data_IF_538702696251
#
_entry.id   IF_538702696251
#
_cell.length_a   1.000
_cell.length_b   1.000
_cell.length_c   1.000
_cell.angle_alpha   90.00
_cell.angle_beta   90.00
_cell.angle_gamma   90.00
#
_symmetry.space_group_name_H-M   'P 1'
#
loop_
_entity.id
_entity.type
_entity.pdbx_description
1 polymer ?
#
# COMPACT_ATOMS: atom_id res chain seq x y z
N UNK A 1 11.83 -38.06 -26.09
CA UNK A 1 11.73 -36.80 -25.57
C UNK A 1 11.01 -35.58 -27.08
N UNK A 2 9.57 -35.52 -27.34
CA UNK A 2 9.12 -34.91 -28.20
C UNK A 2 9.29 -33.19 -28.13
N UNK A 3 9.83 -32.71 -28.35
CA UNK A 3 10.38 -31.12 -28.40
C UNK A 3 9.40 -30.56 -28.90
N UNK A 4 8.41 -29.90 -27.94
CA UNK A 4 7.43 -28.66 -28.98
C UNK A 4 8.50 -27.69 -28.97
N UNK A 5 8.01 -27.07 -30.21
CA UNK A 5 8.47 -25.81 -30.56
C UNK A 5 8.32 -24.93 -29.96
N UNK A 6 8.66 -23.76 -29.96
CA UNK A 6 8.27 -22.31 -29.15
C UNK A 6 7.13 -21.87 -29.58
N UNK A 7 6.29 -21.85 -31.36
CA UNK A 7 5.25 -21.44 -31.55
C UNK A 7 3.96 -22.22 -31.12
N UNK A 8 4.43 -23.35 -30.47
CA UNK A 8 2.95 -24.33 -30.00
C UNK A 8 2.63 -23.84 -28.48
N UNK A 9 3.77 -23.20 -27.44
CA UNK A 9 3.54 -22.73 -26.46
C UNK A 9 2.53 -21.42 -26.36
N UNK A 10 2.90 -20.99 -27.79
CA UNK A 10 2.44 -19.34 -27.44
C UNK A 10 1.17 -19.57 -27.82
N UNK A 11 0.27 -20.05 -28.95
CA UNK A 11 -0.60 -20.51 -28.83
C UNK A 11 -1.79 -21.23 -27.98
N UNK A 12 -1.11 -21.69 -27.25
CA UNK A 12 -1.50 -22.63 -25.91
C UNK A 12 -1.83 -21.35 -24.64
N UNK A 13 -0.79 -20.50 -24.68
CA UNK A 13 -0.50 -19.56 -23.93
C UNK A 13 -2.17 -18.49 -24.24
N UNK A 14 -2.29 -18.35 -24.95
CA UNK A 14 -2.77 -17.23 -25.41
C UNK A 14 -4.23 -17.72 -25.44
N UNK A 15 -4.89 -18.71 -25.84
CA UNK A 15 -6.41 -19.44 -25.61
C UNK A 15 -5.86 -19.70 -24.04
N UNK A 16 -5.45 -19.56 -23.42
CA UNK A 16 -5.60 -19.70 -21.54
C UNK A 16 -6.16 -18.03 -21.16
N UNK A 17 -5.21 -17.19 -21.88
CA UNK A 17 -5.71 -15.58 -21.66
C UNK A 17 -7.28 -15.30 -21.86
N UNK A 18 -7.62 -15.85 -23.17
CA UNK A 18 -8.80 -15.18 -23.67
C UNK A 18 -9.96 -16.15 -23.31
N UNK A 19 -9.42 -17.55 -22.35
CA UNK A 19 -10.47 -17.85 -21.38
C UNK A 19 -10.83 -17.16 -19.84
N UNK A 20 -10.24 -16.98 -19.16
CA UNK A 20 -10.14 -15.98 -18.06
C UNK A 20 -10.87 -14.67 -17.85
N UNK A 21 -10.77 -14.03 -19.30
CA UNK A 21 -11.87 -12.58 -19.67
C UNK A 21 -12.99 -12.94 -19.62
N UNK A 22 -13.49 -14.56 -20.09
CA UNK A 22 -14.99 -14.88 -20.11
C UNK A 22 -15.70 -15.44 -19.44
N UNK A 23 -14.63 -15.65 -17.93
CA UNK A 23 -14.95 -15.95 -16.41
C UNK A 23 -15.91 -15.31 -15.79
N UNK A 24 -14.69 -14.12 -15.30
CA UNK A 24 -14.97 -12.71 -14.60
C UNK A 24 -14.13 -11.29 -15.25
N UNK A 25 -15.02 -10.00 -15.10
CA UNK A 25 -14.74 -9.09 -15.56
C UNK A 25 -13.46 -8.51 -15.17
N UNK A 26 -12.52 -7.97 -16.29
CA UNK A 26 -11.18 -7.86 -15.77
C UNK A 26 -11.37 -6.60 -14.63
N UNK A 27 -11.82 -5.60 -14.36
CA UNK A 27 -12.77 -4.72 -13.39
C UNK A 27 -12.86 -5.36 -12.16
N UNK A 28 -13.43 -6.64 -11.85
CA UNK A 28 -13.67 -7.49 -10.78
C UNK A 28 -12.42 -7.64 -10.37
N UNK A 29 -11.40 -8.27 -10.85
CA UNK A 29 -10.34 -8.77 -10.85
C UNK A 29 -9.26 -7.84 -9.94
N UNK A 30 -9.29 -6.95 -10.82
CA UNK A 30 -8.31 -5.48 -10.14
C UNK A 30 -9.12 -5.23 -8.71
N UNK A 31 -10.47 -5.12 -8.75
CA UNK A 31 -11.18 -4.91 -7.15
C UNK A 31 -10.42 -5.80 -6.50
N UNK A 32 -10.50 -7.24 -7.03
CA UNK A 32 -10.35 -8.28 -5.89
C UNK A 32 -8.66 -8.44 -5.63
N UNK A 33 -7.69 -8.07 -6.49
CA UNK A 33 -5.96 -7.97 -6.04
C UNK A 33 -6.13 -6.85 -5.60
N UNK A 34 -6.57 -5.66 -6.03
CA UNK A 34 -6.69 -4.91 -5.02
C UNK A 34 -6.86 -4.26 -3.60
N UNK A 35 -7.52 -5.55 -2.62
CA UNK A 35 -8.25 -5.86 -2.28
C UNK A 35 -7.14 -6.93 -1.07
N UNK A 36 -6.23 -7.41 -1.85
CA UNK A 36 -5.20 -8.71 -1.22
C UNK A 36 -3.93 -7.23 -0.01
N UNK A 37 -4.39 -7.48 0.89
CA UNK A 37 -2.98 -6.67 1.73
C UNK A 37 -1.86 -7.34 1.75
N UNK A 38 -0.73 -7.00 0.75
CA UNK A 38 0.31 -7.63 0.74
C UNK A 38 1.47 -6.38 1.26
N UNK A 39 2.04 -7.01 2.05
CA UNK A 39 3.45 -6.76 2.18
C UNK A 39 3.80 -6.23 0.99
N UNK A 40 3.57 -6.78 -0.32
CA UNK A 40 4.26 -6.65 -1.35
C UNK A 40 3.34 -6.88 -2.59
N UNK A 41 3.00 -5.86 -3.19
CA UNK A 41 1.96 -6.18 -4.49
C UNK A 41 2.81 -6.59 -5.40
N UNK A 42 3.83 -6.57 -5.60
CA UNK A 42 4.95 -7.29 -6.75
C UNK A 42 4.84 -9.08 -6.68
N UNK A 43 4.53 -9.71 -5.36
CA UNK A 43 4.33 -10.47 -5.25
C UNK A 43 3.27 -12.01 -6.42
N UNK A 44 2.55 -10.41 -6.42
CA UNK A 44 1.60 -11.19 -7.22
C UNK A 44 1.99 -11.03 -8.91
N UNK A 45 2.74 -10.87 -9.11
CA UNK A 45 3.84 -10.86 -10.25
C UNK A 45 4.14 -12.22 -10.74
N UNK A 46 4.78 -13.23 -9.69
CA UNK A 46 4.89 -14.56 -9.48
C UNK A 46 3.87 -15.65 -9.64
N UNK A 47 2.52 -15.00 -9.94
CA UNK A 47 1.53 -16.04 -10.18
C UNK A 47 1.28 -16.40 -11.18
N UNK A 48 0.92 -15.49 -12.58
CA UNK A 48 1.04 -15.86 -14.29
C UNK A 48 1.09 -14.85 -14.62
N UNK A 49 1.26 -14.54 -16.15
CA UNK A 49 1.87 -13.64 -17.10
C UNK A 49 0.98 -12.76 -16.95
N UNK A 50 -0.57 -13.06 -17.23
CA UNK A 50 -1.58 -12.14 -17.04
C UNK A 50 -1.68 -11.12 -15.51
N UNK A 51 -1.46 -11.58 -14.65
CA UNK A 51 -1.27 -10.98 -12.96
C UNK A 51 -0.30 -10.40 -13.60
N UNK A 52 1.05 -10.81 -14.14
CA UNK A 52 2.23 -9.59 -14.27
C UNK A 52 2.04 -8.76 -15.37
N UNK A 53 1.03 -8.55 -16.20
CA UNK A 53 0.45 -7.71 -16.92
C UNK A 53 -0.34 -6.22 -16.29
N UNK A 54 -1.45 -6.80 -15.69
CA UNK A 54 -2.70 -6.03 -14.88
C UNK A 54 -1.51 -5.09 -13.91
N UNK A 55 -0.93 -5.61 -13.32
CA UNK A 55 0.50 -5.44 -12.34
C UNK A 55 0.87 -3.54 -12.79
N UNK A 56 0.82 -3.75 -13.97
CA UNK A 56 1.41 -2.82 -14.78
C UNK A 56 0.45 -1.62 -15.38
N UNK A 57 -0.97 -2.42 -15.19
CA UNK A 57 -2.13 -1.45 -15.56
C UNK A 57 -2.42 -0.37 -14.98
N UNK A 58 -2.82 0.81 -15.93
CA UNK A 58 -3.15 1.51 -15.19
C UNK A 58 -4.31 2.50 -14.13
N UNK A 59 -5.59 1.40 -14.34
CA UNK A 59 -6.20 1.06 -13.30
C UNK A 59 -6.24 0.55 -12.21
N UNK A 60 -5.32 -0.68 -12.48
CA UNK A 60 -4.94 -1.51 -11.12
C UNK A 60 -4.31 -0.71 -10.08
N UNK A 61 -3.21 -0.30 -10.94
CA UNK A 61 -2.15 1.06 -10.20
C UNK A 61 -2.82 2.09 -9.27
N UNK A 62 -3.96 2.83 -10.43
CA UNK A 62 -5.02 3.83 -9.53
C UNK A 62 -6.11 3.02 -8.28
N UNK A 63 -6.43 2.24 -8.77
CA UNK A 63 -7.17 1.84 -7.76
C UNK A 63 -6.46 1.28 -6.46
N UNK A 64 -5.13 0.41 -6.79
CA UNK A 64 -4.35 -0.18 -5.49
C UNK A 64 -3.73 1.43 -4.68
N UNK A 65 -3.43 2.41 -5.68
CA UNK A 65 -2.92 3.43 -4.91
C UNK A 65 -3.75 4.43 -4.06
N UNK A 66 -5.15 4.75 -4.35
CA UNK A 66 -6.42 5.42 -3.94
C UNK A 66 -6.68 4.33 -2.42
N UNK A 67 -6.94 2.92 -2.55
CA UNK A 67 -6.82 2.17 -1.66
C UNK A 67 -5.90 2.99 -0.51
N UNK A 68 -4.62 2.51 -0.90
CA UNK A 68 -3.52 2.43 0.15
C UNK A 68 -3.35 3.86 0.46
N UNK A 69 -3.76 4.76 0.05
CA UNK A 69 -3.43 5.97 0.43
C UNK A 69 -5.08 6.01 1.62
N UNK A 70 -6.46 5.52 1.32
CA UNK A 70 -7.06 5.50 2.13
C UNK A 70 -7.22 5.37 3.64
N UNK A 71 -6.08 4.14 3.37
CA UNK A 71 -5.85 3.02 4.93
C UNK A 71 -5.09 4.45 5.46
N UNK A 72 -4.27 4.83 4.68
CA UNK A 72 -3.06 5.58 5.60
C UNK A 72 -3.99 6.92 6.41
N UNK A 73 -4.44 7.56 5.81
CA UNK A 73 -5.17 8.83 6.14
C UNK A 73 -6.11 8.38 6.80
N UNK A 74 -7.01 7.08 7.09
CA UNK A 74 -7.24 6.22 8.59
C UNK A 74 -7.21 6.14 9.33
N UNK A 75 -5.76 5.62 9.33
CA UNK A 75 -4.77 5.36 10.34
C UNK A 75 -4.04 6.82 10.49
N UNK A 76 -3.99 7.35 10.03
CA UNK A 76 -3.55 9.12 10.26
C UNK A 76 -4.86 9.81 11.68
N UNK A 77 -5.69 9.68 10.93
CA UNK A 77 -6.94 10.47 11.66
C UNK A 77 -6.94 9.90 13.18
N UNK A 78 -7.16 8.31 12.79
CA UNK A 78 -6.73 7.83 13.87
C UNK A 78 -5.26 8.05 14.98
N UNK A 79 -5.04 8.47 14.90
CA UNK A 79 -3.35 8.62 15.40
C UNK A 79 -3.67 10.10 15.93
N UNK A 80 -4.06 11.20 15.06
CA UNK A 80 -4.97 12.43 15.65
C UNK A 80 -5.85 12.46 16.79
N UNK A 81 -6.72 11.89 16.49
CA UNK A 81 -7.75 11.30 17.74
C UNK A 81 -7.49 10.91 18.95
N UNK A 82 -6.26 10.12 19.07
CA UNK A 82 -5.89 9.86 20.15
C UNK A 82 -4.60 10.94 20.38
N UNK A 83 -3.97 11.65 20.04
CA UNK A 83 -2.97 12.70 19.92
C UNK A 83 -4.29 13.68 21.28
N UNK A 84 -4.74 14.22 20.49
CA UNK A 84 -6.13 15.34 21.41
C UNK A 84 -7.17 14.69 22.43
N UNK A 85 -7.03 13.50 22.50
CA UNK A 85 -7.18 12.84 23.85
C UNK A 85 -6.34 12.42 24.66
N UNK A 86 -5.37 12.64 24.28
CA UNK A 86 -4.38 12.42 25.38
C UNK A 86 -3.54 14.15 26.02
N UNK A 87 -3.95 14.75 25.09
CA UNK A 87 -3.06 16.60 25.26
C UNK A 87 -4.49 16.87 26.16
N UNK A 88 -5.58 16.81 25.77
CA UNK A 88 -6.83 17.23 26.75
C UNK A 88 -6.89 16.64 28.12
N UNK A 89 -6.59 15.14 28.62
CA UNK A 89 -5.85 14.69 29.59
C UNK A 89 -4.78 15.19 30.28
N UNK A 90 -4.02 15.49 30.06
CA UNK A 90 -2.31 16.84 29.91
C UNK A 90 -3.31 17.67 30.71
N UNK A 91 -4.17 18.54 30.66
CA UNK A 91 -4.52 19.95 31.01
C UNK A 91 -5.07 19.77 31.96
N UNK A 92 -4.94 18.28 32.73
CA UNK A 92 -5.50 18.48 34.17
C UNK A 92 -4.16 17.69 35.38
N UNK A 93 -2.77 17.94 35.05
CA UNK A 93 -2.10 17.51 36.00
C UNK A 93 -2.07 19.08 36.74
N UNK A 94 -3.05 18.86 38.38
CA UNK A 94 -2.71 19.54 39.34
C UNK A 94 -1.09 19.98 39.35
N UNK A 95 -0.62 21.11 39.30
CA UNK A 95 1.01 21.18 40.41
C UNK A 95 1.40 20.39 41.46
N UNK A 96 1.24 19.37 41.62
CA UNK A 96 1.55 18.42 42.93
C UNK A 96 3.33 18.88 43.08
N UNK A 97 3.37 20.24 43.68
CA UNK A 97 4.85 20.69 43.88
C UNK A 97 4.28 22.01 45.46
N UNK A 98 3.25 21.98 45.82
CA UNK A 98 2.81 22.11 46.96
C UNK A 98 3.31 21.45 48.20
N UNK A 99 4.96 21.14 48.55
CA UNK A 99 5.61 20.47 49.88
C UNK A 99 4.59 21.51 50.81
N UNK A 100 3.50 20.55 51.37
CA UNK A 100 3.35 20.59 52.86
C UNK A 100 2.81 19.52 53.21
N UNK A 101 3.28 18.77 53.94
CA UNK A 101 2.69 17.25 54.12
C UNK A 101 1.79 17.03 55.06
N UNK A 102 1.22 16.27 54.85
CA UNK A 102 0.64 14.99 55.60
C UNK A 102 -0.15 13.86 55.00
N UNK A 103 0.42 12.46 55.67
CA UNK A 103 0.34 11.28 55.35
C UNK A 103 -1.21 10.91 54.35
N UNK A 104 -1.24 10.83 52.94
CA UNK A 104 -2.05 10.47 52.07
C UNK A 104 -1.61 9.30 50.96
N UNK A 105 -1.84 8.33 51.82
CA UNK A 105 -1.17 6.82 50.57
C UNK A 105 -2.46 6.68 49.29
N UNK A 106 -3.53 7.51 49.43
CA UNK A 106 -3.94 7.23 48.68
C UNK A 106 -4.15 8.11 47.40
N UNK A 107 -3.46 9.44 47.56
CA UNK A 107 -2.70 10.16 46.30
C UNK A 107 -1.73 9.29 45.36
N UNK A 108 -0.95 8.79 46.10
CA UNK A 108 0.03 7.69 45.38
C UNK A 108 -0.13 7.18 44.56
N UNK A 109 -1.35 5.98 44.80
CA UNK A 109 -1.89 5.11 43.91
C UNK A 109 -2.82 5.52 42.94
N UNK A 110 -3.75 6.59 43.41
CA UNK A 110 -4.69 7.46 41.90
C UNK A 110 -3.62 7.86 41.18
N UNK A 111 -2.04 8.58 41.30
CA UNK A 111 -0.66 9.13 40.53
C UNK A 111 -0.71 7.61 39.58
N UNK A 112 -0.56 6.49 40.60
CA UNK A 112 0.05 5.25 39.40
C UNK A 112 -0.61 5.08 38.68
N UNK A 113 -1.90 4.78 39.08
CA UNK A 113 -3.00 4.37 37.86
C UNK A 113 -3.08 4.88 37.22
N UNK A 114 -3.28 6.59 36.75
CA UNK A 114 -3.08 7.41 36.07
C UNK A 114 -1.97 7.73 35.25
N UNK A 115 -0.52 6.89 35.63
CA UNK A 115 0.76 6.90 35.02
C UNK A 115 0.69 5.67 34.32
N UNK A 116 -0.58 4.61 34.71
CA UNK A 116 -0.53 3.77 33.58
C UNK A 116 -1.38 3.00 32.22
N UNK A 117 -2.38 4.06 32.93
CA UNK A 117 -3.36 4.75 31.64
C UNK A 117 -2.73 5.28 30.48
N UNK A 118 -1.71 6.47 31.13
CA UNK A 118 -0.94 7.06 30.03
C UNK A 118 0.00 6.54 29.14
N UNK A 119 0.74 4.86 30.03
CA UNK A 119 1.84 4.33 29.56
C UNK A 119 0.81 3.59 28.21
N UNK A 120 -0.50 3.15 28.89
CA UNK A 120 -1.30 2.10 27.67
C UNK A 120 -1.70 3.36 26.37
N UNK A 121 -2.21 4.05 26.37
CA UNK A 121 -2.37 5.35 25.56
C UNK A 121 -1.20 5.71 24.46
N UNK A 122 0.15 5.77 24.80
CA UNK A 122 1.38 6.21 24.53
C UNK A 122 1.61 4.81 23.33
N UNK A 123 1.35 3.44 24.42
CA UNK A 123 1.58 2.65 23.23
C UNK A 123 0.66 1.89 22.26
N UNK A 124 -0.66 2.46 22.67
CA UNK A 124 -1.71 2.51 21.34
C UNK A 124 -1.04 3.18 20.20
N UNK A 125 -0.74 4.35 20.41
CA UNK A 125 -0.44 5.09 19.47
C UNK A 125 0.86 4.91 18.65
N UNK A 126 2.19 4.72 19.47
CA UNK A 126 3.22 4.12 18.74
C UNK A 126 2.44 2.73 17.67
N UNK A 127 1.88 1.85 18.30
CA UNK A 127 1.41 1.02 17.51
C UNK A 127 0.61 1.28 15.82
N UNK A 128 -0.19 2.58 15.88
CA UNK A 128 -0.93 3.19 14.97
C UNK A 128 0.72 3.61 13.88
N UNK A 129 1.31 4.23 14.67
CA UNK A 129 2.72 5.17 13.62
C UNK A 129 3.43 3.71 13.32
N UNK A 130 3.60 2.76 14.32
CA UNK A 130 4.29 1.89 13.04
C UNK A 130 3.30 0.98 12.08
N UNK A 131 2.29 1.12 11.98
CA UNK A 131 1.03 0.15 10.77
C UNK A 131 1.55 1.42 9.92
N UNK A 132 1.40 2.87 9.98
CA UNK A 132 1.56 3.61 9.28
C UNK A 132 2.96 3.74 8.60
N UNK A 133 3.84 4.12 9.26
CA UNK A 133 5.34 3.21 8.53
C UNK A 133 5.44 2.41 7.71
N UNK A 134 5.14 1.47 8.46
CA UNK A 134 5.19 0.17 7.40
C UNK A 134 4.13 0.39 5.76
N UNK A 135 3.00 1.06 5.97
CA UNK A 135 2.46 1.08 4.96
C UNK A 135 2.81 1.95 3.98
N UNK A 136 3.41 3.25 4.37
CA UNK A 136 4.24 4.18 3.70
C UNK A 136 5.45 4.02 3.05
N UNK A 137 6.38 2.67 3.88
CA UNK A 137 7.61 1.73 2.93
C UNK A 137 6.89 0.99 1.92
N UNK A 138 6.06 0.30 2.01
CA UNK A 138 5.40 -0.88 1.12
C UNK A 138 5.18 0.21 -0.71
N UNK A 139 4.41 1.24 -0.22
CA UNK A 139 3.94 2.15 -1.10
C UNK A 139 5.37 2.99 -1.68
N UNK A 140 6.26 3.11 -1.00
CA UNK A 140 7.40 3.56 -2.29
C UNK A 140 7.97 2.71 -2.47
N UNK A 141 8.21 0.91 -2.64
CA UNK A 141 8.70 -0.02 -2.97
C UNK A 141 7.86 0.01 -4.21
N UNK A 142 6.62 0.05 -4.24
CA UNK A 142 5.88 -0.35 -5.47
C UNK A 142 5.93 1.09 -6.33
N UNK A 143 6.04 2.03 -5.63
CA UNK A 143 6.01 3.47 -6.50
C UNK A 143 7.24 3.40 -7.33
N UNK A 144 8.64 3.39 -7.20
CA UNK A 144 9.63 2.92 -7.95
C UNK A 144 9.87 2.24 -8.37
N UNK A 145 9.20 0.85 -8.24
CA UNK A 145 8.89 0.18 -8.92
C UNK A 145 7.87 0.35 -10.50
N UNK A 146 7.26 1.05 -10.06
CA UNK A 146 6.22 1.43 -11.26
C UNK A 146 6.90 2.68 -11.98
N UNK A 147 7.27 4.02 -11.57
CA UNK A 147 7.93 4.47 -11.92
C UNK A 147 9.71 4.21 -13.35
N UNK A 148 10.05 3.01 -12.53
CA UNK A 148 10.86 2.77 -13.97
C UNK A 148 10.22 1.66 -14.78
N UNK A 149 9.19 1.12 -14.59
CA UNK A 149 8.44 0.86 -16.25
C UNK A 149 7.78 2.14 -16.54
N UNK A 150 6.70 2.88 -16.17
CA UNK A 150 6.43 4.13 -17.31
C UNK A 150 7.63 4.73 -17.82
N UNK A 151 8.55 4.94 -17.29
CA UNK A 151 10.08 5.24 -18.23
C UNK A 151 10.37 4.35 -19.17
N UNK A 152 10.59 2.74 -18.96
CA UNK A 152 10.73 1.60 -19.60
C UNK A 152 9.60 2.05 -20.79
N UNK A 153 8.35 2.19 -20.79
CA UNK A 153 7.37 1.94 -21.44
C UNK A 153 7.07 3.09 -22.57
N UNK A 154 7.77 4.61 -21.88
CA UNK A 154 7.83 5.41 -22.64
C UNK A 154 9.01 5.75 -23.47
N UNK A 155 9.89 4.77 -23.38
CA UNK A 155 11.28 4.48 -24.15
C UNK A 155 10.54 3.89 -25.22
N UNK A 156 10.35 2.42 -24.75
CA UNK A 156 9.34 2.16 -26.04
C UNK A 156 8.15 2.73 -26.86
N UNK A 157 7.47 3.26 -26.53
CA UNK A 157 6.71 3.94 -27.31
C UNK A 157 7.21 5.38 -28.15
N UNK A 158 8.49 5.82 -27.75
CA UNK A 158 9.58 6.67 -28.54
C UNK A 158 9.85 5.58 -29.64
N UNK A 159 10.50 4.28 -29.39
CA UNK A 159 11.29 4.00 -30.34
C UNK A 159 9.93 3.07 -31.11
N UNK A 160 8.93 3.01 -30.50
CA UNK A 160 7.88 2.22 -32.01
C UNK A 160 7.23 3.32 -32.85
N UNK A 161 7.06 4.25 -32.06
CA UNK A 161 6.23 5.94 -33.12
C UNK A 161 7.97 6.06 -33.70
N UNK A 162 8.76 5.94 -33.77
CA UNK A 162 10.03 6.13 -34.58
C UNK A 162 10.11 5.52 -35.85
N UNK A 163 9.54 3.96 -35.55
CA UNK A 163 10.00 2.94 -36.83
C UNK A 163 8.58 3.00 -37.24
N UNK A 164 7.49 3.42 -36.64
CA UNK A 164 6.45 4.01 -38.02
C UNK A 164 6.32 5.22 -38.72
N UNK A 165 7.41 5.79 -38.26
CA UNK A 165 7.17 6.91 -39.13
C UNK A 165 8.31 6.65 -40.16
N UNK A 166 9.24 6.21 -40.04
CA UNK A 166 10.48 5.49 -40.53
C UNK A 166 9.89 4.66 -41.78
N UNK A 167 9.10 3.47 -41.78
CA UNK A 167 8.20 3.13 -42.58
C UNK A 167 7.74 3.31 -43.73
N UNK A 168 6.91 4.34 -43.12
CA UNK A 168 5.91 5.15 -43.74
C UNK A 168 6.73 6.04 -45.02
N UNK A 169 7.81 6.37 -44.53
CA UNK A 169 8.63 6.97 -45.46
C UNK A 169 9.27 5.92 -46.75
N UNK A 170 9.54 5.16 -46.21
CA UNK A 170 10.21 3.91 -47.38
C UNK A 170 9.26 3.65 -48.34
N UNK A 171 8.00 3.93 -48.18
CA UNK A 171 6.95 3.34 -49.36
C UNK A 171 6.63 4.53 -50.17
N UNK A 172 7.56 5.27 -50.66
CA UNK A 172 7.15 7.05 -51.49
C UNK A 172 8.47 6.97 -52.91
#
# INVERSE_FOLDING_TARGET
>A
MAVMTRNRRRKMTEATSESINTVLPVELVIEILSLIELTNPLELRCVCKWWNLLMVDPQFVESYLHRSFSDIIGLTLTAMEHIESFESRNVYVPAIFQEDGDDDDEDEEEATELLMNKADQLDRFLVILDSMKRNLNTMKVDMVALKKRVKCFESFLKIYLKSVAESSSSSV
#
